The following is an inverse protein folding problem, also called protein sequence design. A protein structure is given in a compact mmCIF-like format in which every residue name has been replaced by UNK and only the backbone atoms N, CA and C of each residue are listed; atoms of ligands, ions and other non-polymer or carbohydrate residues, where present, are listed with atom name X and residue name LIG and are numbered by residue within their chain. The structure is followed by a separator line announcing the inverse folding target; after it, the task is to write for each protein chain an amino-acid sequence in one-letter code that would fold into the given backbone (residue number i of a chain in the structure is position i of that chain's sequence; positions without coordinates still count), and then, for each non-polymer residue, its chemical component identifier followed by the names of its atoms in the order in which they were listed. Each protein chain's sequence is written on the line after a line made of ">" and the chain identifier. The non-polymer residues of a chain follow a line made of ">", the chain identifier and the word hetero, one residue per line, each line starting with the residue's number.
data_IF_997464846357
#
_entry.id   IF_997464846357
#
_cell.length_a   1.000
_cell.length_b   1.000
_cell.length_c   1.000
_cell.angle_alpha   90.00
_cell.angle_beta   90.00
_cell.angle_gamma   90.00
#
_symmetry.space_group_name_H-M   'P 1'
#
loop_
_entity.id
_entity.type
_entity.pdbx_description
1 polymer ?
#
# COMPACT_ATOMS: atom_id res chain seq x y z
N UNK A 1 -12.48 -7.57 9.48
CA UNK A 1 -11.03 -8.30 8.89
C UNK A 1 -11.00 -6.73 8.40
N UNK A 2 -9.28 -6.65 8.82
CA UNK A 2 -8.67 -5.42 7.99
C UNK A 2 -8.25 -5.63 6.98
N UNK A 3 -8.80 -4.72 5.84
CA UNK A 3 -8.25 -4.91 4.52
C UNK A 3 -6.59 -4.19 4.71
N UNK A 4 -5.36 -5.16 3.66
CA UNK A 4 -4.70 -3.85 4.06
C UNK A 4 -4.15 -3.71 2.10
N UNK A 5 -3.66 -2.54 2.39
CA UNK A 5 -3.48 -1.09 1.37
C UNK A 5 -1.64 -0.96 1.34
N UNK A 6 -1.91 -1.40 0.62
CA UNK A 6 0.02 -1.03 0.50
C UNK A 6 0.81 -0.07 -1.04
N UNK A 7 1.29 0.79 -0.15
CA UNK A 7 1.87 2.03 -1.35
C UNK A 7 3.53 1.33 -1.61
N UNK A 8 3.71 1.29 -2.92
CA UNK A 8 4.81 1.20 -3.76
C UNK A 8 5.83 2.26 -4.23
N UNK A 9 6.84 2.60 -3.52
CA UNK A 9 7.63 3.09 -4.48
C UNK A 9 8.84 2.52 -4.58
N UNK A 10 10.20 3.48 -5.54
CA UNK A 10 11.01 3.44 -6.65
C UNK A 10 11.94 4.74 -5.74
N UNK A 11 13.02 4.30 -5.20
CA UNK A 11 13.94 5.31 -4.96
C UNK A 11 15.09 4.82 -6.36
N UNK A 12 15.19 6.05 -6.77
CA UNK A 12 15.87 5.43 -8.38
C UNK A 12 17.40 5.98 -8.28
N UNK A 13 18.27 5.66 -9.00
CA UNK A 13 19.65 5.69 -9.58
C UNK A 13 20.62 6.10 -8.46
N UNK A 14 20.54 5.43 -7.50
CA UNK A 14 21.94 5.93 -6.37
C UNK A 14 23.06 5.68 -7.13
N UNK A 15 23.77 6.76 -7.64
CA UNK A 15 24.82 5.98 -7.98
C UNK A 15 26.05 5.92 -6.97
N UNK A 16 26.93 4.28 -6.53
CA UNK A 16 28.07 5.25 -5.49
C UNK A 16 28.86 3.77 -6.14
N UNK A 17 30.08 3.75 -5.64
CA UNK A 17 30.89 2.75 -5.77
C UNK A 17 30.71 1.57 -4.94
N UNK A 18 30.01 1.58 -4.14
CA UNK A 18 30.36 0.75 -2.75
C UNK A 18 28.56 0.18 -2.99
N UNK A 19 27.78 0.12 -3.75
CA UNK A 19 26.57 -0.53 -3.77
C UNK A 19 26.81 -1.54 -4.31
N UNK A 20 28.05 -2.34 -4.82
CA UNK A 20 28.20 -3.64 -5.95
C UNK A 20 27.30 -3.72 -7.59
N UNK A 21 26.98 -2.05 -7.41
CA UNK A 21 26.28 -2.92 -8.76
C UNK A 21 24.67 -2.14 -8.89
N UNK A 22 24.18 -2.39 -7.50
CA UNK A 22 22.71 -1.82 -6.92
C UNK A 22 22.48 -0.36 -7.38
N UNK A 23 21.30 -0.27 -7.86
CA UNK A 23 21.20 1.29 -8.23
C UNK A 23 19.75 1.91 -7.88
N UNK A 24 19.02 0.80 -7.38
CA UNK A 24 17.52 1.10 -6.92
C UNK A 24 17.35 0.25 -5.66
N UNK A 25 16.27 0.82 -4.89
CA UNK A 25 15.46 0.48 -3.59
C UNK A 25 14.44 0.44 -4.32
N UNK A 26 13.57 -0.62 -4.48
CA UNK A 26 12.02 -1.30 -4.20
C UNK A 26 11.53 -0.70 -2.53
N UNK A 27 10.59 -0.19 -2.31
CA UNK A 27 9.83 0.03 -1.15
C UNK A 27 8.62 0.19 -1.07
N UNK A 28 7.95 -0.61 -0.34
CA UNK A 28 6.94 -0.73 0.32
C UNK A 28 6.09 -0.63 1.80
N UNK A 29 4.65 0.52 1.47
CA UNK A 29 4.58 0.96 3.11
C UNK A 29 3.61 0.10 2.77
N UNK A 30 2.83 -0.31 4.27
CA UNK A 30 1.75 -0.75 4.68
C UNK A 30 1.00 0.44 5.12
N UNK A 31 -0.24 1.06 4.70
CA UNK A 31 -0.98 1.91 5.14
C UNK A 31 -1.68 2.27 6.47
N UNK A 32 -1.46 0.89 6.66
CA UNK A 32 -2.42 0.74 8.08
C UNK A 32 -1.19 0.67 9.13
N UNK A 33 -0.11 -0.50 9.02
CA UNK A 33 0.71 -0.30 10.25
C UNK A 33 1.77 0.60 10.09
N UNK A 34 1.90 1.46 9.08
CA UNK A 34 2.87 2.18 8.50
C UNK A 34 4.27 1.40 8.05
N UNK A 35 4.63 -0.03 8.31
CA UNK A 35 5.41 -1.06 8.34
C UNK A 35 6.48 -0.86 6.56
N UNK A 36 7.13 -0.53 6.75
CA UNK A 36 8.32 -0.50 5.52
C UNK A 36 8.96 -1.79 5.12
N UNK A 37 9.08 -2.10 4.40
CA UNK A 37 9.69 -3.05 3.68
C UNK A 37 10.73 -2.39 2.75
N UNK A 38 11.87 -3.19 2.08
CA UNK A 38 12.70 -1.91 1.42
C UNK A 38 13.64 -3.33 1.01
N UNK A 39 14.25 -3.35 -0.38
CA UNK A 39 15.11 -4.26 -0.97
C UNK A 39 15.83 -3.64 -1.86
N UNK A 40 17.20 -3.51 -2.17
CA UNK A 40 18.56 -3.07 -3.00
C UNK A 40 18.13 -3.78 -4.53
N UNK A 41 17.85 -3.25 -5.68
CA UNK A 41 18.67 -3.87 -7.00
C UNK A 41 19.19 -3.54 -7.75
N UNK A 42 20.57 -4.07 -8.60
CA UNK A 42 21.14 -3.27 -9.68
C UNK A 42 20.35 -3.02 -10.64
N UNK A 43 19.26 -3.42 -11.42
CA UNK A 43 18.52 -3.54 -12.30
C UNK A 43 17.02 -3.65 -11.95
N UNK A 44 16.20 -2.25 -11.93
CA UNK A 44 14.80 -2.75 -11.59
C UNK A 44 13.88 -3.42 -13.43
N UNK A 45 13.11 -4.18 -13.10
CA UNK A 45 12.45 -5.31 -13.90
C UNK A 45 11.40 -5.02 -13.19
N UNK A 46 10.14 -5.31 -14.15
CA UNK A 46 8.67 -5.50 -13.53
C UNK A 46 8.26 -7.08 -12.89
N UNK A 47 9.63 -8.01 -13.18
CA UNK A 47 9.72 -9.25 -12.50
C UNK A 47 9.92 -9.22 -11.25
N UNK A 48 11.36 -8.72 -11.27
CA UNK A 48 11.88 -8.07 -9.88
C UNK A 48 10.90 -7.67 -8.86
N UNK A 49 10.47 -6.60 -9.27
CA UNK A 49 9.33 -5.99 -8.30
C UNK A 49 8.30 -6.83 -8.16
N UNK A 50 7.38 -7.61 -8.82
CA UNK A 50 6.43 -8.91 -8.83
C UNK A 50 7.25 -9.92 -7.76
N UNK A 51 8.68 -10.05 -7.95
CA UNK A 51 8.93 -11.30 -7.28
C UNK A 51 8.95 -10.65 -5.35
N UNK A 52 9.65 -9.01 -5.54
CA UNK A 52 9.31 -8.62 -4.36
C UNK A 52 8.16 -8.53 -3.65
N UNK A 53 7.17 -8.10 -4.14
CA UNK A 53 5.66 -8.41 -3.79
C UNK A 53 5.55 -9.41 -3.11
N UNK A 54 5.78 -10.79 -3.88
CA UNK A 54 5.26 -12.02 -3.37
C UNK A 54 6.27 -12.69 -2.06
N UNK A 55 7.30 -12.04 -2.68
CA UNK A 55 8.43 -12.81 -1.67
C UNK A 55 8.11 -11.73 -0.16
N UNK A 56 8.34 -10.66 0.36
CA UNK A 56 8.34 -9.34 0.94
C UNK A 56 6.81 -9.18 1.57
N UNK A 57 5.89 -9.57 1.05
CA UNK A 57 4.37 -9.24 1.22
C UNK A 57 3.64 -10.65 1.34
N UNK A 58 2.81 -11.22 -0.12
CA UNK A 58 2.47 -11.94 -0.23
C UNK A 58 2.46 -13.35 1.34
N UNK A 59 3.60 -13.81 1.34
CA UNK A 59 4.55 -14.70 1.89
C UNK A 59 4.19 -14.72 3.49
N UNK A 60 4.67 -13.30 3.91
CA UNK A 60 4.56 -12.80 5.28
C UNK A 60 3.55 -11.99 6.02
N UNK A 61 2.77 -11.33 4.96
CA UNK A 61 1.87 -10.93 5.85
C UNK A 61 0.24 -11.02 4.97
N UNK A 62 0.03 -12.22 4.23
CA UNK A 62 -0.87 -11.98 3.57
C UNK A 62 -1.39 -11.54 2.01
N UNK A 63 -1.89 -12.07 1.20
CA UNK A 63 -1.83 -10.96 0.08
C UNK A 63 -3.04 -9.75 -0.04
N UNK A 64 -2.39 -8.38 -0.42
CA UNK A 64 -3.08 -7.26 -0.03
C UNK A 64 -4.24 -7.13 -0.97
N UNK A 65 -5.35 -6.31 -0.34
CA UNK A 65 -6.43 -5.91 -1.32
C UNK A 65 -6.25 -4.97 -2.04
N UNK A 66 -5.33 -3.91 -1.78
CA UNK A 66 -5.04 -2.98 -3.03
C UNK A 66 -3.77 -2.71 -2.74
N UNK A 67 -3.11 -2.46 -4.03
CA UNK A 67 -1.10 -2.52 -4.25
C UNK A 67 -1.42 -1.10 -5.11
N UNK A 68 -1.07 -0.10 -4.27
CA UNK A 68 -1.05 1.34 -4.92
C UNK A 68 0.46 2.27 -5.30
N UNK A 69 0.48 2.26 -6.76
CA UNK A 69 1.94 3.06 -7.04
C UNK A 69 1.83 4.07 -7.79
N UNK A 70 2.78 5.14 -7.45
CA UNK A 70 2.97 6.02 -8.02
C UNK A 70 3.05 6.34 -9.73
N UNK A 71 3.92 5.29 -10.35
CA UNK A 71 4.68 4.93 -11.31
C UNK A 71 3.87 3.84 -11.86
N UNK A 72 3.11 3.54 -12.79
CA UNK A 72 2.73 2.53 -12.98
C UNK A 72 2.85 1.98 -14.25
N UNK A 73 4.54 1.79 -14.81
CA UNK A 73 5.28 1.36 -15.68
C UNK A 73 5.37 0.08 -15.01
N UNK A 74 5.09 -0.84 -14.81
CA UNK A 74 5.81 -2.55 -14.41
C UNK A 74 5.37 -3.44 -15.07
N UNK A 75 4.22 -3.45 -15.52
CA UNK A 75 3.42 -4.38 -16.22
C UNK A 75 2.53 -5.81 -15.32
N UNK A 76 2.54 -5.08 -13.69
CA UNK A 76 1.86 -5.57 -13.04
C UNK A 76 -0.11 -5.36 -13.41
N UNK A 77 -1.02 -6.03 -13.31
CA UNK A 77 -2.15 -5.50 -13.57
C UNK A 77 -2.42 -5.06 -12.49
N UNK A 78 -2.72 -3.56 -12.05
CA UNK A 78 -2.81 -2.65 -11.13
C UNK A 78 -4.34 -2.41 -11.46
N UNK A 79 -4.69 -2.40 -10.53
CA UNK A 79 -6.39 -1.57 -10.13
C UNK A 79 -5.69 -0.12 -10.17
N UNK A 80 -5.66 0.67 -11.14
CA UNK A 80 -6.02 1.65 -10.91
C UNK A 80 -6.93 2.57 -10.07
N UNK A 81 -6.57 3.07 -8.86
CA UNK A 81 -7.20 3.61 -7.84
C UNK A 81 -8.48 3.83 -8.36
N UNK A 82 -9.32 3.17 -7.79
CA UNK A 82 -10.49 3.59 -7.08
C UNK A 82 -9.99 5.05 -6.24
N UNK A 83 -10.77 5.94 -6.49
CA UNK A 83 -10.45 7.49 -5.67
C UNK A 83 -10.24 7.31 -4.67
N UNK A 84 -9.55 6.38 -3.99
CA UNK A 84 -8.88 6.69 -2.01
C UNK A 84 -8.26 7.93 -1.87
N UNK A 85 -9.15 8.57 -1.18
CA UNK A 85 -9.35 10.04 -0.70
C UNK A 85 -7.34 10.42 -0.89
N UNK A 86 -7.36 11.96 -1.33
CA UNK A 86 -5.93 12.43 -1.25
C UNK A 86 -4.92 12.95 0.58
N UNK A 87 -6.11 12.82 1.51
CA UNK A 87 -5.96 12.34 2.93
C UNK A 87 -5.20 11.56 3.10
N UNK A 88 -5.11 10.34 3.03
CA UNK A 88 -4.25 8.72 3.44
C UNK A 88 -3.29 8.58 1.98
N UNK A 89 -2.91 9.43 1.13
CA UNK A 89 -1.56 9.29 0.52
C UNK A 89 -1.08 10.16 1.01
N UNK A 90 -1.14 11.38 1.88
CA UNK A 90 0.16 12.15 2.39
C UNK A 90 0.61 12.00 3.74
N UNK A 91 -0.13 10.86 4.29
CA UNK A 91 0.32 9.96 4.96
C UNK A 91 1.19 8.91 4.32
N UNK A 92 1.00 8.17 3.48
CA UNK A 92 1.98 7.37 3.41
C UNK A 92 3.34 8.30 2.56
N UNK A 93 2.89 9.33 1.56
CA UNK A 93 4.28 9.97 1.13
C UNK A 93 5.22 10.58 2.10
N UNK A 94 4.04 11.17 3.70
CA UNK A 94 4.96 11.34 4.93
C UNK A 94 6.09 10.17 5.28
N UNK A 95 5.09 8.96 5.53
CA UNK A 95 6.31 8.04 5.74
C UNK A 95 7.48 7.42 5.15
N UNK A 96 6.86 7.51 3.74
CA UNK A 96 8.35 7.43 2.45
C UNK A 96 9.26 8.39 2.64
N UNK A 97 8.76 9.97 3.32
CA UNK A 97 9.53 11.31 3.26
C UNK A 97 10.34 10.76 4.11
N UNK A 98 9.66 10.73 5.51
CA UNK A 98 10.39 10.28 6.89
C UNK A 98 11.43 9.12 6.92
N UNK A 99 11.55 7.99 5.75
CA UNK A 99 12.20 6.80 5.69
C UNK A 99 13.47 6.91 4.77
N UNK A 100 13.11 8.07 3.83
CA UNK A 100 14.18 8.76 3.11
C UNK A 100 14.67 9.61 3.83
N UNK A 101 14.10 10.17 4.65
CA UNK A 101 15.32 11.14 5.60
C UNK A 101 16.36 10.22 6.22
N UNK A 102 15.52 9.21 6.83
CA UNK A 102 16.75 8.57 8.01
C UNK A 102 17.81 7.90 7.21
N UNK A 103 17.22 7.39 5.90
CA UNK A 103 18.30 6.45 5.21
C UNK A 103 19.39 7.62 4.55
N UNK A 104 19.30 8.81 4.30
CA UNK A 104 19.79 10.01 4.04
C UNK A 104 21.00 9.95 5.13
N UNK A 105 20.32 10.48 6.17
CA UNK A 105 21.52 10.87 7.57
C UNK A 105 22.38 9.67 7.78
N UNK A 106 22.20 8.27 7.69
CA UNK A 106 22.83 7.18 8.17
C UNK A 106 23.54 6.95 6.44
N UNK A 107 23.68 7.27 5.48
CA UNK A 107 24.58 7.35 4.10
C UNK A 107 25.39 8.49 4.23
N UNK A 108 25.18 9.63 4.64
CA UNK A 108 25.75 10.48 4.49
C UNK A 108 26.98 10.76 5.30
N UNK A 109 27.42 9.83 6.33
CA UNK A 109 29.17 9.95 6.84
C UNK A 109 29.85 8.47 5.93
N UNK A 110 29.26 8.23 5.09
CA UNK A 110 29.87 6.68 4.77
C UNK A 110 29.72 6.50 3.04
N UNK A 111 28.61 6.83 2.94
CA UNK A 111 27.86 7.00 1.20
C UNK A 111 27.97 5.42 0.92
N UNK A 112 27.59 4.39 1.53
CA UNK A 112 27.12 3.62 1.57
C UNK A 112 26.16 2.49 2.07
N UNK A 113 25.15 3.20 0.99
CA UNK A 113 23.70 3.41 1.46
C UNK A 113 22.90 1.43 1.27
N UNK A 114 24.03 0.83 0.37
CA UNK A 114 23.76 -0.55 0.70
C UNK A 114 23.56 -1.41 1.94
N UNK A 115 24.76 -1.05 2.30
CA UNK A 115 25.10 -1.69 3.83
C UNK A 115 24.36 -0.80 5.23
N UNK A 116 23.50 0.13 4.91
CA UNK A 116 23.09 1.24 5.71
C UNK A 116 21.47 1.10 5.56
N UNK A 117 20.79 0.25 4.54
CA UNK A 117 19.69 0.24 4.43
C UNK A 117 18.87 -0.94 5.47
N UNK A 118 19.38 -1.54 5.88
CA UNK A 118 18.97 -2.73 7.18
C UNK A 118 18.74 -1.83 8.61
N UNK A 119 20.23 -0.62 8.62
CA UNK A 119 19.85 0.12 9.95
C UNK A 119 18.79 0.90 9.56
N UNK A 120 18.89 1.72 8.51
CA UNK A 120 17.39 2.63 8.24
C UNK A 120 15.91 1.75 8.71
N UNK A 121 16.17 1.33 7.83
CA UNK A 121 14.68 0.20 8.52
C UNK A 121 14.21 -0.17 9.78
N UNK A 122 15.62 -0.78 10.85
CA UNK A 122 15.47 -0.89 11.56
C UNK A 122 14.86 0.55 12.87
N UNK A 123 15.88 1.61 12.31
CA UNK A 123 15.75 2.33 12.96
C UNK A 123 14.29 3.51 12.57
N UNK A 124 13.53 3.42 11.06
CA UNK A 124 12.25 3.25 10.82
C UNK A 124 11.12 2.83 11.70
N UNK A 125 10.85 1.47 11.67
CA UNK A 125 10.48 0.41 12.69
C UNK A 125 10.81 0.48 14.14
N UNK A 126 11.27 0.64 14.94
CA UNK A 126 11.46 0.96 16.28
C UNK A 126 11.36 2.85 16.52
N UNK A 127 11.10 3.50 15.49
CA UNK A 127 10.93 4.89 15.85
C UNK A 127 9.70 5.21 16.10
N UNK A 128 8.84 6.13 17.50
CA UNK A 128 7.84 6.39 17.50
C UNK A 128 7.27 7.42 16.69
N UNK A 129 5.93 6.87 16.01
CA UNK A 129 5.36 8.15 15.16
C UNK A 129 4.40 8.59 15.71
N UNK A 130 4.27 9.81 15.83
CA UNK A 130 3.49 10.69 16.68
C UNK A 130 2.23 10.73 16.20
N UNK A 131 1.93 10.28 15.05
CA UNK A 131 0.86 10.27 14.20
C UNK A 131 0.08 9.02 14.59
N UNK A 132 0.98 8.18 14.53
CA UNK A 132 -0.03 6.56 14.88
C UNK A 132 -0.25 6.71 16.48
N UNK A 133 1.05 6.86 17.42
CA UNK A 133 0.66 7.01 18.61
C UNK A 133 1.62 5.72 18.87
N UNK A 134 2.33 4.94 18.23
CA UNK A 134 3.15 3.87 18.32
C UNK A 134 4.04 3.58 17.03
N UNK A 135 5.38 2.43 17.54
CA UNK A 135 6.10 2.51 16.60
C UNK A 135 5.32 1.51 15.56
N UNK A 136 6.08 1.59 13.82
CA UNK A 136 5.56 0.41 13.09
C UNK A 136 5.37 -0.88 13.58
N UNK A 137 6.71 -0.92 14.35
CA UNK A 137 7.11 -2.76 14.89
C UNK A 137 5.79 -2.75 15.96
N UNK A 138 5.83 -2.26 16.77
CA UNK A 138 4.43 -2.46 18.08
C UNK A 138 2.76 -2.68 17.07
N UNK A 139 2.58 -1.96 15.77
CA UNK A 139 1.14 -2.32 15.42
C UNK A 139 1.42 -3.74 14.26
N UNK A 140 2.60 -3.83 13.86
CA UNK A 140 2.57 -5.20 13.40
C UNK A 140 2.51 -6.70 14.01
N UNK A 141 3.60 -6.22 15.34
CA UNK A 141 3.96 -7.60 16.16
C UNK A 141 3.08 -7.32 17.25
N UNK A 142 2.20 -6.44 17.91
CA UNK A 142 1.29 -6.10 18.92
C UNK A 142 2.20 -6.04 20.19
N UNK A 143 2.99 -5.96 19.90
CA UNK A 143 4.49 -5.68 21.49
C UNK A 143 5.65 -4.47 21.04
N UNK A 144 6.32 -3.94 22.02
CA UNK A 144 7.39 -2.66 21.48
C UNK A 144 8.05 -3.26 21.74
N UNK A 145 9.63 -2.84 20.93
CA UNK A 145 10.36 -3.89 20.84
C UNK A 145 11.44 -3.82 22.14
N UNK A 146 12.19 -4.90 22.30
CA UNK A 146 12.55 -4.85 24.29
C UNK A 146 14.18 -4.84 23.22
N UNK A 147 14.58 -4.13 23.58
CA UNK A 147 16.15 -4.07 23.18
C UNK A 147 17.03 -5.12 24.41
N UNK A 148 18.23 -5.37 24.02
CA UNK A 148 19.15 -6.32 24.51
C UNK A 148 19.47 -5.69 26.15
N UNK A 149 19.79 -4.35 26.09
CA UNK A 149 20.05 -3.98 27.23
C UNK A 149 18.53 -3.76 28.60
N UNK A 150 17.51 -3.45 27.79
CA UNK A 150 16.32 -3.88 28.91
C UNK A 150 16.04 -5.03 29.24
N UNK A 151 16.58 -6.00 29.14
CA UNK A 151 16.22 -7.84 29.37
C UNK A 151 15.87 -7.90 30.86
N UNK A 152 16.76 -6.96 31.34
CA UNK A 152 16.91 -7.07 32.88
C UNK A 152 15.70 -6.73 33.63
N UNK A 153 14.78 -6.11 33.09
CA UNK A 153 13.66 -5.16 33.95
C UNK A 153 12.24 -5.38 33.54
N UNK A 154 12.22 -7.39 34.27
CA UNK A 154 11.18 -7.95 33.20
C UNK A 154 9.30 -7.42 34.08
N UNK A 155 9.58 -6.87 34.96
CA UNK A 155 8.38 -6.45 35.49
C UNK A 155 8.01 -5.17 34.45
N UNK A 156 8.57 -4.56 34.56
CA UNK A 156 8.62 -2.86 33.25
C UNK A 156 8.27 -3.71 31.87
N UNK A 157 8.94 -4.66 31.82
CA UNK A 157 8.53 -5.12 29.98
C UNK A 157 7.20 -5.80 29.80
N UNK A 158 6.97 -6.59 30.97
CA UNK A 158 5.34 -6.73 31.08
C UNK A 158 4.05 -6.00 31.13
N UNK A 159 4.40 -4.60 31.84
CA UNK A 159 3.21 -3.32 31.79
C UNK A 159 3.78 -3.15 30.41
N UNK A 160 4.58 -2.36 29.71
CA UNK A 160 4.80 -1.70 28.62
C UNK A 160 4.07 -3.13 27.39
N UNK A 161 4.12 -3.94 27.02
CA UNK A 161 3.91 -4.87 26.52
C UNK A 161 2.44 -4.96 26.74
N UNK A 162 1.68 -5.27 27.94
CA UNK A 162 0.17 -5.06 28.01
C UNK A 162 0.10 -3.26 27.41
N UNK A 163 0.50 -2.38 27.44
CA UNK A 163 -0.32 -0.99 27.15
C UNK A 163 -0.07 -0.95 25.90
N UNK A 164 1.35 -1.34 25.45
CA UNK A 164 1.15 -1.74 23.95
C UNK A 164 0.25 -2.30 23.00
N UNK A 165 -0.38 -3.55 23.72
CA UNK A 165 -1.31 -4.72 23.55
C UNK A 165 -2.32 -3.40 23.27
N UNK A 166 -3.18 -3.29 24.33
CA UNK A 166 -4.12 -2.24 24.43
C UNK A 166 -4.23 -0.96 23.48
N UNK A 167 -3.41 -0.21 23.41
CA UNK A 167 -2.89 0.31 22.26
C UNK A 167 -3.06 0.13 20.50
N UNK A 168 -2.72 -1.31 20.81
CA UNK A 168 -2.45 -1.47 19.12
C UNK A 168 -3.87 -1.98 18.88
N UNK A 169 -4.82 -3.06 19.86
CA UNK A 169 -5.82 -3.32 19.92
C UNK A 169 -6.73 -1.96 19.03
N UNK A 170 -7.09 -1.12 20.50
CA UNK A 170 -7.58 -0.15 19.90
C UNK A 170 -7.36 1.07 18.27
N UNK A 171 -6.25 1.17 18.27
CA UNK A 171 -5.46 1.44 17.15
C UNK A 171 -6.15 0.79 15.79
N UNK A 172 -6.29 -0.80 15.93
CA UNK A 172 -6.92 -1.20 14.47
C UNK A 172 -8.22 -1.41 15.04
N UNK A 173 -9.23 -1.43 15.84
CA UNK A 173 -10.75 -1.15 15.97
C UNK A 173 -10.74 0.39 15.17
N UNK A 174 -9.73 1.57 15.53
CA UNK A 174 -10.38 2.67 14.96
C UNK A 174 -10.17 3.24 13.41
N UNK A 175 -8.42 2.10 13.35
CA UNK A 175 -8.63 2.07 11.51
C UNK A 175 -9.49 1.46 10.81
N UNK A 176 -10.39 0.01 11.40
CA UNK A 176 -11.50 -0.65 11.01
C UNK A 176 -12.32 0.20 11.02
N UNK A 177 -12.96 0.92 11.89
CA UNK A 177 -14.02 2.00 11.81
C UNK A 177 -13.81 2.99 10.91
N UNK A 178 -13.33 3.59 10.50
CA UNK A 178 -12.87 4.41 10.34
C UNK A 178 -12.48 4.18 8.28
N UNK A 179 -11.98 2.78 8.22
CA UNK A 179 -12.20 1.88 6.49
C UNK A 179 -14.19 1.89 6.50
N UNK A 180 -14.23 1.54 7.45
CA UNK A 180 -16.16 1.05 6.90
C UNK A 180 -16.54 2.44 7.24
N UNK A 181 -16.50 3.23 7.60
CA UNK A 181 -17.31 4.75 7.65
C UNK A 181 -16.76 5.26 6.17
N UNK A 182 -15.72 4.87 5.50
CA UNK A 182 -15.56 5.50 4.28
C UNK A 182 -15.82 4.54 3.10
N UNK A 183 -15.84 3.31 2.89
CA UNK A 183 -16.26 2.16 2.38
C UNK A 183 -17.64 2.38 2.09
N UNK A 184 -18.64 3.52 1.33
CA UNK A 184 -19.43 3.69 1.20
C UNK A 184 -19.83 2.39 -0.19
N UNK A 185 -20.89 1.95 0.36
CA UNK A 185 -21.17 1.16 -0.80
C UNK A 185 -22.63 1.91 -1.19
N UNK A 186 -22.52 2.98 -2.25
CA UNK A 186 -23.36 3.16 -2.81
C UNK A 186 -24.60 1.99 -3.24
N UNK A 187 -25.88 1.81 -2.84
CA UNK A 187 -26.31 0.98 -3.23
C UNK A 187 -26.78 1.31 -4.93
N UNK A 188 -26.64 0.90 -6.01
CA UNK A 188 -26.98 0.55 -7.53
C UNK A 188 -28.16 0.38 -7.25
N UNK A 189 -29.53 1.28 -8.12
CA UNK A 189 -30.12 0.79 -8.75
C UNK A 189 -30.74 0.56 -9.58
N UNK A 190 -31.80 -0.28 -10.31
CA UNK A 190 -32.62 0.06 -11.84
C UNK A 190 -32.30 1.27 -12.23
N UNK A 191 -31.71 1.10 -13.25
CA UNK A 191 -31.80 2.95 -14.18
C UNK A 191 -30.54 3.46 -13.66
N UNK A 192 -30.25 3.25 -12.73
CA UNK A 192 -28.64 4.14 -12.06
C UNK A 192 -28.10 4.28 -13.68
N UNK A 193 -27.56 5.73 -14.12
CA UNK A 193 -26.39 5.77 -14.97
C UNK A 193 -24.99 5.61 -14.25
N UNK A 194 -24.16 4.62 -15.09
CA UNK A 194 -22.87 4.14 -14.23
C UNK A 194 -21.94 3.97 -15.22
N UNK A 195 -20.66 4.57 -14.61
CA UNK A 195 -19.45 4.40 -15.83
C UNK A 195 -18.49 3.04 -15.54
N UNK A 196 -18.47 2.17 -16.60
CA UNK A 196 -17.77 0.81 -16.61
C UNK A 196 -16.34 1.51 -16.26
N UNK A 197 -15.26 0.49 -15.37
CA UNK A 197 -14.01 0.76 -15.83
C UNK A 197 -13.29 -0.13 -16.96
N UNK A 198 -12.83 0.65 -17.31
CA UNK A 198 -11.49 -0.46 -18.75
C UNK A 198 -10.70 -0.93 -18.28
N UNK A 199 -10.93 -2.50 -17.80
CA UNK A 199 -9.47 -3.21 -17.31
C UNK A 199 -9.20 -3.96 -18.39
N UNK A 200 -7.91 -3.09 -18.97
CA UNK A 200 -7.29 -4.10 -20.40
C UNK A 200 -6.84 -2.96 -21.12
N UNK A 201 -5.23 -3.73 -21.50
CA UNK A 201 -4.71 -3.00 -22.68
C UNK A 201 -4.98 -3.39 -23.76
N UNK A 202 -6.13 -1.95 -24.54
CA UNK A 202 -6.43 -1.46 -25.44
C UNK A 202 -5.76 -0.58 -25.96
N UNK A 203 -4.66 -0.53 -26.70
CA UNK A 203 -4.16 0.64 -27.46
C UNK A 203 -4.86 1.96 -27.97
N UNK A 204 -4.47 2.81 -27.14
CA UNK A 204 -5.68 4.27 -27.46
C UNK A 204 -4.48 5.14 -27.85
N UNK A 205 -4.41 5.74 -28.55
CA UNK A 205 -3.14 6.87 -29.31
C UNK A 205 -3.08 7.98 -28.47
N UNK A 206 -3.92 8.27 -27.39
CA UNK A 206 -4.09 9.11 -26.67
C UNK A 206 -3.11 8.95 -25.30
N UNK A 207 -2.62 7.90 -25.26
CA UNK A 207 -1.71 7.79 -24.11
C UNK A 207 -2.29 7.79 -22.81
N UNK A 208 -1.34 8.74 -21.96
CA UNK A 208 -1.60 9.46 -21.08
C UNK A 208 -2.78 10.17 -20.39
N UNK A 209 -3.63 10.41 -21.57
CA UNK A 209 -4.56 11.17 -21.63
C UNK A 209 -6.31 9.95 -21.72
N UNK A 210 -5.95 8.90 -22.29
CA UNK A 210 -7.40 8.04 -21.96
C UNK A 210 -7.80 7.89 -21.04
N UNK A 211 -9.25 8.10 -20.92
CA UNK A 211 -10.02 8.17 -19.82
C UNK A 211 -9.86 6.21 -18.99
N UNK A 212 -10.47 6.35 -18.25
CA UNK A 212 -9.97 5.09 -17.24
C UNK A 212 -11.48 4.20 -17.05
N UNK A 213 -12.41 5.54 -17.72
CA UNK A 213 -13.71 4.80 -17.94
C UNK A 213 -14.57 4.71 -18.88
N UNK A 214 -15.41 3.94 -19.42
CA UNK A 214 -16.20 3.99 -20.79
C UNK A 214 -17.92 3.95 -19.75
N UNK A 215 -18.52 5.00 -21.14
CA UNK A 215 -19.96 5.30 -20.28
C UNK A 215 -20.48 6.43 -20.92
N UNK A 216 -21.46 7.00 -20.64
CA UNK A 216 -22.18 6.18 -19.39
C UNK A 216 -23.10 5.25 -20.06
N UNK A 217 -23.73 4.19 -18.63
CA UNK A 217 -24.36 2.91 -18.89
C UNK A 217 -25.65 3.18 -17.86
N UNK A 218 -26.60 2.35 -18.38
CA UNK A 218 -27.71 1.94 -17.57
C UNK A 218 -28.05 0.79 -16.92
N UNK A 219 -27.95 0.67 -15.60
CA UNK A 219 -28.00 -0.64 -15.11
C UNK A 219 -29.54 -1.08 -15.40
N UNK A 220 -29.57 -2.17 -15.98
CA UNK A 220 -31.21 -2.51 -16.40
C UNK A 220 -31.42 -3.69 -15.03
N UNK A 221 -30.41 -4.50 -14.80
CA UNK A 221 -30.74 -5.31 -13.65
C UNK A 221 -29.44 -5.75 -12.57
N UNK A 222 -29.94 -6.22 -11.69
CA UNK A 222 -29.30 -6.16 -10.53
C UNK A 222 -29.20 -7.36 -9.89
N UNK A 223 -28.50 -8.43 -10.40
CA UNK A 223 -28.64 -9.85 -9.47
C UNK A 223 -28.18 -9.77 -8.04
N UNK A 224 -29.26 -10.63 -7.10
CA UNK A 224 -28.74 -10.61 -5.63
C UNK A 224 -27.57 -11.04 -5.41
N UNK A 225 -26.07 -11.56 -6.07
CA UNK A 225 -24.62 -11.56 -6.18
C UNK A 225 -23.97 -10.48 -6.52
N UNK A 226 -24.48 -9.61 -6.82
CA UNK A 226 -23.92 -7.98 -7.18
C UNK A 226 -23.31 -8.24 -8.74
N UNK A 227 -23.65 -8.73 -9.52
CA UNK A 227 -23.61 -8.71 -11.04
C UNK A 227 -24.61 -7.56 -11.59
N UNK A 228 -24.38 -6.50 -12.47
CA UNK A 228 -25.26 -6.17 -12.82
C UNK A 228 -25.73 -6.11 -14.27
N UNK A 229 -26.46 -6.10 -15.18
CA UNK A 229 -26.46 -6.33 -16.28
C UNK A 229 -26.55 -4.14 -16.87
N UNK A 230 -25.39 -4.25 -18.30
CA UNK A 230 -25.42 -2.79 -18.83
C UNK A 230 -25.81 -2.69 -19.89
N UNK A 231 -26.92 -1.39 -19.81
CA UNK A 231 -27.10 -0.75 -21.72
C UNK A 231 -26.54 0.26 -21.66
N UNK A 232 -26.00 0.34 -23.20
CA UNK A 232 -25.67 1.47 -24.07
C UNK A 232 -26.83 2.39 -23.63
N UNK A 233 -26.44 3.74 -24.30
CA UNK A 233 -27.22 4.89 -24.19
C UNK A 233 -28.79 4.94 -25.58
N UNK A 234 -28.11 3.64 -26.46
CA UNK A 234 -28.66 3.22 -27.60
C UNK A 234 -29.69 2.39 -27.49
N UNK A 235 -29.88 1.70 -26.09
CA UNK A 235 -30.78 0.19 -26.00
C UNK A 235 -30.08 -1.01 -25.96
N UNK A 236 -28.61 -0.95 -26.01
CA UNK A 236 -28.17 -1.91 -26.45
C UNK A 236 -27.67 -2.78 -25.44
N UNK A 237 -27.69 -3.98 -24.84
CA UNK A 237 -27.71 -4.87 -23.68
C UNK A 237 -26.31 -5.28 -24.18
N UNK A 238 -25.68 -5.42 -23.31
CA UNK A 238 -23.75 -6.27 -22.98
C UNK A 238 -24.37 -7.14 -22.89
N UNK A 239 -23.50 -8.04 -23.86
CA UNK A 239 -23.35 -9.94 -23.45
C UNK A 239 -22.89 -10.36 -22.39
N UNK A 240 -22.09 -9.82 -21.38
CA UNK A 240 -21.65 -10.22 -20.01
C UNK A 240 -22.32 -9.10 -18.82
N UNK A 241 -22.80 -9.49 -17.78
CA UNK A 241 -22.67 -8.96 -16.38
C UNK A 241 -21.81 -8.55 -15.67
N UNK A 242 -21.31 -7.13 -15.56
CA UNK A 242 -20.25 -6.38 -15.10
C UNK A 242 -20.50 -6.52 -13.31
N UNK A 243 -19.49 -7.01 -12.22
CA UNK A 243 -19.11 -7.03 -11.03
C UNK A 243 -19.52 -5.50 -10.80
N UNK A 244 -20.38 -5.41 -9.76
CA UNK A 244 -20.51 -4.21 -8.78
C UNK A 244 -19.61 -4.12 -7.47
N UNK A 245 -18.63 -3.36 -8.04
CA UNK A 245 -16.98 -3.00 -6.97
C UNK A 245 -17.61 -2.00 -5.94
#
# INVERSE_FOLDING_TARGET
>A
MAVSVWGIDIIGKISSKFSNGHEFIVVAIDYFTKWVEATSYARLTSARVASFIRSHFIYHYRVPHELISDRGKYGIRHHRSSAYKPHTNGLVEAANKNFKRILRKMVEPSRDWLEKLPFALWAYRTSFCTFTGATPYSLVYGMEVVLPVETKMLNFLNERRLRAGDHVQAYKRKMACDFRKRAKTRPFQKEDLVLKILRGLVGDPRGKFRPSWNGPYVIQELTPRGATWLTDLHGNRFLEPANVD
#
